data_IF_723359292978
#
_entry.id   IF_723359292978
#
_cell.length_a   1.000
_cell.length_b   1.000
_cell.length_c   1.000
_cell.angle_alpha   90.00
_cell.angle_beta   90.00
_cell.angle_gamma   90.00
#
_symmetry.space_group_name_H-M   'P 1'
#
loop_
_entity.id
_entity.type
_entity.pdbx_description
1 polymer ?
#
# COMPACT_ATOMS: atom_id res chain seq x y z
N UNK A 1 -8.44 25.17 -2.43
CA UNK A 1 -8.69 23.83 -2.78
C UNK A 1 -7.74 23.57 -3.91
N UNK A 2 -6.19 23.45 -3.35
CA UNK A 2 -5.23 23.19 -4.34
C UNK A 2 -4.98 21.93 -4.40
N UNK A 3 -4.68 21.50 -5.78
CA UNK A 3 -4.18 20.46 -5.72
C UNK A 3 -2.38 21.00 -5.85
N UNK A 4 -1.80 19.37 -4.67
CA UNK A 4 -0.76 19.58 -4.45
C UNK A 4 0.03 18.63 -5.31
N UNK A 5 1.02 19.14 -6.02
CA UNK A 5 1.37 17.97 -6.91
C UNK A 5 3.15 17.32 -6.59
N UNK A 6 3.28 18.12 -5.17
CA UNK A 6 4.55 17.30 -4.55
C UNK A 6 4.77 16.31 -4.06
N UNK A 7 3.89 15.87 -3.67
CA UNK A 7 3.50 14.55 -3.08
C UNK A 7 3.62 13.45 -4.12
N UNK A 8 3.55 13.36 -5.44
CA UNK A 8 3.98 12.24 -6.21
C UNK A 8 5.70 12.54 -6.76
N UNK A 9 6.20 13.42 -6.37
CA UNK A 9 7.82 13.45 -7.05
C UNK A 9 9.55 12.38 -6.07
N UNK A 10 8.42 12.04 -4.48
CA UNK A 10 8.99 10.96 -3.61
C UNK A 10 8.67 9.73 -3.95
N UNK A 11 7.93 9.90 -4.53
CA UNK A 11 7.41 8.58 -4.68
C UNK A 11 8.06 7.81 -6.04
N UNK A 12 7.85 8.85 -7.40
CA UNK A 12 8.66 8.08 -8.21
C UNK A 12 9.85 7.94 -8.28
N UNK A 13 10.46 9.18 -7.32
CA UNK A 13 12.05 8.39 -7.25
C UNK A 13 12.25 7.14 -6.50
N UNK A 14 11.70 6.73 -5.70
CA UNK A 14 11.60 5.77 -4.50
C UNK A 14 11.55 4.29 -5.45
N UNK A 15 10.86 4.55 -6.59
CA UNK A 15 10.61 3.76 -7.95
C UNK A 15 11.21 3.41 -8.88
N UNK A 16 11.94 4.48 -9.23
CA UNK A 16 13.15 4.68 -10.01
C UNK A 16 14.48 4.14 -9.06
N UNK A 17 14.82 4.44 -7.90
CA UNK A 17 15.74 3.91 -7.68
C UNK A 17 15.31 2.30 -7.09
N UNK A 18 14.46 1.36 -7.22
CA UNK A 18 14.24 0.26 -7.29
C UNK A 18 14.34 -0.18 -8.51
N UNK A 19 13.81 0.24 -9.78
CA UNK A 19 14.05 -0.48 -10.94
C UNK A 19 15.71 0.08 -11.33
N UNK A 20 16.50 1.02 -10.33
CA UNK A 20 18.16 1.17 -10.67
C UNK A 20 18.97 0.56 -10.18
N UNK A 21 18.50 0.05 -9.07
CA UNK A 21 19.26 -1.34 -7.99
C UNK A 21 18.78 -2.36 -9.08
N UNK A 22 18.24 -2.93 -9.61
CA UNK A 22 18.29 -3.84 -10.76
C UNK A 22 19.22 -3.57 -12.15
N UNK A 23 19.81 -2.49 -12.61
CA UNK A 23 20.39 -2.37 -13.24
C UNK A 23 21.87 -2.24 -13.15
N UNK A 24 22.50 -2.03 -11.78
CA UNK A 24 23.94 -2.14 -11.32
C UNK A 24 24.04 -3.59 -10.59
N UNK A 25 23.24 -4.25 -10.92
CA UNK A 25 23.67 -6.14 -10.04
C UNK A 25 23.75 -6.76 -11.04
N UNK A 26 24.12 -6.58 -12.30
CA UNK A 26 24.12 -8.11 -13.02
C UNK A 26 24.28 -9.75 -12.56
N UNK A 27 23.02 -10.63 -11.83
CA UNK A 27 23.42 -11.52 -11.39
C UNK A 27 23.31 -12.46 -13.20
N UNK A 28 24.75 -12.62 -13.32
CA UNK A 28 25.00 -13.90 -14.08
C UNK A 28 23.88 -15.05 -14.01
N UNK A 29 23.32 -15.34 -14.59
CA UNK A 29 22.44 -16.62 -14.80
C UNK A 29 23.62 -17.32 -16.08
N UNK A 30 24.10 -18.25 -15.24
CA UNK A 30 25.06 -19.67 -15.79
C UNK A 30 23.54 -20.06 -16.66
N UNK A 31 23.85 -20.63 -17.61
CA UNK A 31 22.70 -21.51 -18.60
C UNK A 31 23.37 -22.59 -18.65
N UNK A 32 22.82 -23.26 -17.96
CA UNK A 32 23.53 -25.19 -17.86
C UNK A 32 22.58 -25.85 -19.07
N UNK A 33 23.21 -26.31 -20.07
CA UNK A 33 22.29 -26.91 -21.15
C UNK A 33 21.55 -27.93 -21.03
N UNK A 34 20.29 -27.95 -21.65
CA UNK A 34 19.77 -29.48 -21.18
C UNK A 34 20.58 -30.67 -21.86
N UNK A 35 20.16 -32.06 -21.01
CA UNK A 35 20.78 -32.83 -21.27
C UNK A 35 19.91 -33.96 -20.94
N UNK A 36 18.69 -34.34 -21.95
CA UNK A 36 18.04 -35.83 -21.94
C UNK A 36 19.18 -36.93 -21.02
N UNK A 37 18.86 -37.67 -20.60
CA UNK A 37 18.46 -39.31 -20.58
C UNK A 37 18.09 -39.86 -19.13
N UNK A 38 17.07 -40.85 -19.11
CA UNK A 38 17.36 -41.84 -18.31
C UNK A 38 17.44 -41.88 -16.66
N UNK A 39 16.08 -42.82 -15.93
CA UNK A 39 15.96 -43.65 -15.01
C UNK A 39 16.72 -44.67 -15.22
N UNK A 40 17.32 -45.61 -14.14
CA UNK A 40 16.29 -45.75 -12.89
C UNK A 40 16.80 -46.11 -11.57
N UNK A 41 15.87 -45.97 -10.33
CA UNK A 41 16.07 -46.43 -9.08
C UNK A 41 16.52 -47.56 -8.88
N UNK A 42 17.03 -47.83 -7.64
CA UNK A 42 16.15 -47.67 -6.24
C UNK A 42 17.48 -48.04 -4.91
N UNK A 43 16.60 -47.34 -3.83
CA UNK A 43 17.40 -47.93 -2.35
C UNK A 43 16.99 -46.51 -1.48
N UNK A 44 16.06 -47.06 -0.66
CA UNK A 44 15.71 -47.04 0.74
C UNK A 44 16.85 -47.88 1.92
N UNK A 45 17.39 -46.63 2.70
CA UNK A 45 16.76 -46.76 3.80
C UNK A 45 16.42 -45.18 4.92
N UNK A 46 15.42 -45.27 5.41
CA UNK A 46 15.09 -44.38 6.91
C UNK A 46 15.75 -45.52 8.12
N UNK A 47 15.53 -44.99 9.52
CA UNK A 47 16.41 -43.67 9.73
C UNK A 47 17.05 -43.26 10.86
N UNK A 48 17.63 -42.34 11.29
CA UNK A 48 18.12 -42.27 12.39
C UNK A 48 17.65 -40.81 13.40
N UNK A 49 17.69 -41.21 14.74
CA UNK A 49 17.05 -39.80 15.59
C UNK A 49 18.06 -39.52 16.38
N UNK A 50 17.57 -38.27 16.53
CA UNK A 50 18.41 -37.36 17.87
C UNK A 50 19.73 -37.28 18.16
N UNK A 51 19.88 -35.81 18.89
CA UNK A 51 18.86 -34.93 19.97
C UNK A 51 19.46 -33.50 19.76
N UNK A 52 18.41 -32.53 20.47
CA UNK A 52 18.29 -31.38 20.84
C UNK A 52 19.67 -30.94 21.14
N UNK A 53 20.08 -30.13 21.01
CA UNK A 53 21.38 -29.40 21.45
C UNK A 53 20.19 -28.01 22.20
N UNK A 54 20.10 -27.68 23.32
CA UNK A 54 19.88 -26.09 23.95
C UNK A 54 20.92 -25.62 23.92
N UNK A 55 20.76 -24.20 23.48
CA UNK A 55 21.33 -22.90 23.67
C UNK A 55 20.41 -21.71 24.56
N UNK A 56 21.18 -20.96 25.29
CA UNK A 56 20.36 -20.37 26.29
C UNK A 56 19.86 -18.87 25.33
N UNK A 57 18.90 -18.37 25.97
CA UNK A 57 18.14 -17.37 26.42
C UNK A 57 19.48 -16.60 26.52
N UNK A 58 19.66 -15.41 25.80
CA UNK A 58 20.68 -13.85 25.92
C UNK A 58 19.90 -13.21 25.91
N UNK A 59 19.56 -12.16 26.94
CA UNK A 59 18.57 -10.74 26.91
C UNK A 59 19.55 -9.52 25.80
N UNK A 60 18.57 -8.88 25.71
CA UNK A 60 19.16 -8.05 24.84
C UNK A 60 19.91 -6.55 25.49
N UNK A 61 20.75 -6.33 24.17
CA UNK A 61 21.56 -4.70 25.04
C UNK A 61 20.81 -3.80 24.79
N UNK A 62 20.98 -2.85 25.79
CA UNK A 62 20.43 -1.38 25.69
C UNK A 62 21.19 -0.51 24.66
N UNK A 63 20.32 -0.37 23.43
CA UNK A 63 20.52 1.42 22.61
C UNK A 63 20.17 2.01 23.34
N UNK A 64 21.34 2.47 23.55
CA UNK A 64 21.61 4.09 24.10
C UNK A 64 21.58 5.10 22.79
N UNK A 65 20.39 5.67 23.02
CA UNK A 65 20.07 6.89 22.11
C UNK A 65 21.36 7.96 21.98
N UNK A 66 21.71 8.54 21.03
CA UNK A 66 22.35 9.27 20.62
C UNK A 66 21.22 10.89 20.84
N UNK A 67 21.25 11.75 21.74
CA UNK A 67 20.37 12.56 21.27
C UNK A 67 21.23 13.89 20.24
N UNK A 68 20.57 14.13 19.54
CA UNK A 68 20.40 14.96 18.58
C UNK A 68 20.25 16.32 18.55
N UNK A 69 20.61 17.77 19.51
CA UNK A 69 20.12 18.89 19.83
C UNK A 69 19.90 19.19 18.32
N UNK A 70 19.06 20.09 17.95
CA UNK A 70 18.54 20.59 17.23
C UNK A 70 19.00 22.38 16.92
N UNK A 71 19.69 22.31 15.85
CA UNK A 71 20.26 24.06 15.91
C UNK A 71 19.51 24.88 15.38
N UNK A 72 19.11 26.22 15.52
CA UNK A 72 17.66 27.07 15.45
C UNK A 72 18.97 27.83 14.14
N UNK A 73 18.67 27.78 12.45
CA UNK A 73 18.72 28.82 12.14
C UNK A 73 17.66 29.60 11.68
N UNK A 74 18.15 30.71 12.29
CA UNK A 74 17.48 32.08 12.17
C UNK A 74 17.54 32.35 10.55
N UNK A 75 16.55 32.91 10.29
CA UNK A 75 15.99 33.44 9.24
C UNK A 75 16.22 34.62 8.99
N UNK A 76 16.67 36.03 8.26
CA UNK A 76 16.92 37.16 8.70
C UNK A 76 15.23 37.30 8.07
N UNK A 77 15.01 38.68 8.22
CA UNK A 77 13.72 39.71 7.43
C UNK A 77 14.35 39.87 6.28
N UNK A 78 13.94 39.70 5.01
CA UNK A 78 13.96 41.38 3.90
C UNK A 78 12.43 41.92 3.64
N UNK A 79 12.43 42.75 3.77
CA UNK A 79 11.24 43.61 3.49
C UNK A 79 12.36 45.09 2.62
N UNK A 80 11.98 45.58 1.50
CA UNK A 80 11.64 46.78 0.78
C UNK A 80 11.30 46.01 -0.71
N UNK A 81 10.48 46.60 -0.93
CA UNK A 81 10.13 48.13 -1.16
C UNK A 81 9.17 48.18 -2.35
N UNK A 82 8.39 49.46 -2.77
CA UNK A 82 7.22 49.46 -3.73
C UNK A 82 7.27 49.84 -4.97
N UNK A 83 6.35 49.79 -5.68
CA UNK A 83 6.28 50.62 -7.21
C UNK A 83 4.95 50.88 -7.34
N UNK A 84 4.58 52.21 -7.92
CA UNK A 84 2.94 52.81 -7.53
C UNK A 84 2.40 52.53 -9.29
N UNK A 85 1.24 52.69 -8.79
CA UNK A 85 0.05 53.40 -9.89
C UNK A 85 0.48 52.71 -12.24
N UNK A 86 -0.76 52.42 -12.11
CA UNK A 86 -1.62 52.92 -12.93
C UNK A 86 -2.87 52.86 -13.36
N UNK A 87 -3.48 53.93 -12.96
CA UNK A 87 -5.32 54.23 -13.56
C UNK A 87 -5.49 54.40 -14.92
N UNK A 88 -6.91 54.23 -15.27
CA UNK A 88 -7.83 54.47 -16.11
C UNK A 88 -8.03 53.11 -16.65
N UNK A 89 -9.15 53.17 -17.02
CA UNK A 89 -10.45 53.88 -17.17
C UNK A 89 -11.67 53.34 -17.04
N UNK A 90 -12.67 54.10 -17.29
CA UNK A 90 -14.16 53.66 -17.13
C UNK A 90 -14.39 53.93 -19.01
N UNK A 91 -15.08 53.42 -19.22
CA UNK A 91 -16.04 53.44 -21.00
C UNK A 91 -17.15 52.76 -20.74
N UNK A 92 -17.98 53.05 -20.60
CA UNK A 92 -19.44 52.52 -20.88
C UNK A 92 -19.53 53.19 -22.24
N UNK A 93 -20.09 51.74 -22.99
CA UNK A 93 -20.50 52.11 -24.40
C UNK A 93 -21.98 50.66 -23.97
N UNK A 94 -23.34 51.34 -24.79
CA UNK A 94 -24.43 50.96 -24.95
C UNK A 94 -24.34 49.81 -26.25
N UNK A 95 -23.90 48.02 -25.91
CA UNK A 95 -24.75 47.56 -26.84
C UNK A 95 -25.28 46.83 -26.40
N UNK A 96 -26.75 46.21 -27.75
CA UNK A 96 -28.15 45.85 -27.35
C UNK A 96 -27.49 44.57 -27.23
N UNK A 97 -27.52 43.48 -26.27
CA UNK A 97 -27.50 42.00 -26.49
C UNK A 97 -28.47 41.17 -27.15
N UNK A 98 -27.42 41.02 -28.15
CA UNK A 98 -28.64 40.02 -29.40
C UNK A 98 -29.10 38.86 -28.58
N UNK A 99 -30.43 38.73 -28.50
CA UNK A 99 -31.21 37.53 -27.84
C UNK A 99 -30.62 35.81 -29.14
N UNK A 100 -29.30 35.62 -28.96
CA UNK A 100 -29.13 34.42 -29.08
C UNK A 100 -29.34 33.42 -28.52
N UNK A 101 -30.25 32.75 -28.97
CA UNK A 101 -30.90 31.40 -28.26
C UNK A 101 -29.84 30.33 -27.23
N UNK A 102 -30.00 30.59 -25.99
CA UNK A 102 -28.90 30.24 -25.01
C UNK A 102 -28.88 28.75 -25.57
N UNK A 103 -27.85 28.23 -25.75
CA UNK A 103 -27.51 27.20 -26.16
C UNK A 103 -27.47 26.23 -24.60
N UNK A 104 -27.86 25.16 -24.43
CA UNK A 104 -27.98 24.40 -23.19
C UNK A 104 -27.05 24.50 -22.29
N UNK A 105 -26.05 25.36 -21.34
CA UNK A 105 -24.92 24.97 -20.52
C UNK A 105 -24.82 23.78 -20.53
N UNK A 106 -23.36 22.77 -21.13
CA UNK A 106 -22.89 21.53 -21.12
C UNK A 106 -23.32 21.60 -19.35
N UNK A 107 -24.37 20.39 -18.95
CA UNK A 107 -24.59 19.80 -17.38
C UNK A 107 -23.46 19.29 -17.10
N UNK A 108 -23.23 19.94 -15.55
CA UNK A 108 -22.19 19.22 -15.02
C UNK A 108 -22.25 17.71 -15.42
N UNK A 109 -20.99 17.08 -15.74
CA UNK A 109 -21.05 15.57 -15.43
C UNK A 109 -21.32 15.37 -14.38
N UNK A 110 -22.20 14.38 -14.07
CA UNK A 110 -21.91 13.79 -12.42
C UNK A 110 -20.66 13.30 -11.87
N UNK A 111 -19.77 13.37 -10.69
CA UNK A 111 -18.70 13.06 -10.52
C UNK A 111 -18.78 11.28 -11.15
N UNK A 112 -17.39 11.33 -11.66
CA UNK A 112 -17.24 9.51 -12.13
C UNK A 112 -16.63 8.66 -10.70
N UNK A 113 -17.93 8.05 -10.40
CA UNK A 113 -17.18 7.01 -9.66
C UNK A 113 -15.72 6.39 -10.04
N UNK A 114 -14.79 6.20 -8.86
CA UNK A 114 -13.42 5.74 -9.49
C UNK A 114 -13.51 4.26 -10.02
N UNK A 115 -12.84 3.88 -11.58
CA UNK A 115 -12.81 2.70 -11.91
C UNK A 115 -11.07 1.53 -11.26
N UNK A 116 -11.33 1.43 -10.41
CA UNK A 116 -10.02 0.40 -10.37
C UNK A 116 -9.69 -1.04 -11.75
N UNK A 117 -7.97 -0.52 -12.00
CA UNK A 117 -7.92 -1.41 -13.16
C UNK A 117 -6.76 -2.39 -12.77
N UNK A 118 -7.27 -4.05 -13.69
CA UNK A 118 -6.84 -4.97 -13.63
C UNK A 118 -5.66 -4.80 -14.20
N UNK A 119 -4.60 -5.02 -13.75
CA UNK A 119 -3.35 -5.14 -14.78
C UNK A 119 -2.53 -6.17 -15.16
N UNK A 120 -2.08 -6.70 -16.31
CA UNK A 120 -2.28 -8.19 -16.74
C UNK A 120 -0.46 -8.33 -16.59
N UNK A 121 -0.34 -9.45 -15.68
CA UNK A 121 1.12 -10.15 -15.62
C UNK A 121 2.06 -11.02 -16.63
N UNK A 122 2.94 -10.59 -16.45
CA UNK A 122 4.16 -10.09 -15.77
C UNK A 122 3.92 -8.60 -16.60
N UNK A 123 4.58 -7.66 -15.36
CA UNK A 123 4.68 -6.19 -15.50
C UNK A 123 6.27 -6.01 -15.21
N UNK A 124 6.21 -4.96 -16.30
CA UNK A 124 7.75 -4.40 -16.36
C UNK A 124 8.14 -3.37 -15.74
N UNK A 125 7.55 -2.91 -14.91
CA UNK A 125 7.05 -2.02 -13.66
C UNK A 125 6.21 -1.57 -12.73
N UNK A 126 6.28 -1.81 -11.45
CA UNK A 126 5.26 -1.15 -10.54
C UNK A 126 4.94 -0.23 -10.08
N UNK A 127 4.13 0.30 -10.39
CA UNK A 127 3.56 1.83 -10.30
C UNK A 127 3.07 2.14 -8.73
N UNK A 128 2.72 3.04 -8.46
CA UNK A 128 1.82 4.10 -6.77
C UNK A 128 0.07 3.51 -7.46
N UNK A 129 -0.23 3.64 -8.95
CA UNK A 129 -1.56 3.53 -9.30
C UNK A 129 -1.54 1.90 -9.00
N UNK A 130 -0.91 1.47 -9.49
CA UNK A 130 -1.06 -0.17 -9.96
C UNK A 130 -1.14 -0.60 -8.81
N UNK A 131 -0.41 -0.61 -7.71
CA UNK A 131 -0.68 -0.86 -6.14
C UNK A 131 -1.92 -0.68 -5.44
N UNK A 132 -1.87 0.63 -5.76
CA UNK A 132 -3.45 1.19 -5.24
C UNK A 132 -4.25 0.53 -5.87
N UNK A 133 -5.04 0.55 -6.86
CA UNK A 133 -5.98 -0.18 -7.92
C UNK A 133 -5.60 -1.68 -7.14
N UNK A 134 -4.85 -2.39 -7.22
CA UNK A 134 -4.95 -3.65 -6.30
C UNK A 134 -5.22 -3.72 -4.75
N UNK A 135 -4.89 -2.79 -4.24
CA UNK A 135 -5.08 -2.87 -2.45
C UNK A 135 -7.06 -1.92 -2.59
N UNK A 136 -7.28 -1.65 -3.22
CA UNK A 136 -8.55 -1.08 -3.57
C UNK A 136 -9.45 -2.30 -3.89
N UNK A 137 -8.91 -2.76 -4.97
CA UNK A 137 -9.88 -3.76 -5.42
C UNK A 137 -9.41 -4.99 -4.35
N UNK A 138 -8.89 -5.45 -3.73
CA UNK A 138 -8.45 -6.67 -2.57
C UNK A 138 -9.78 -5.91 -1.60
N UNK A 139 -9.59 -4.89 -1.17
CA UNK A 139 -10.67 -4.35 0.48
C UNK A 139 -12.05 -4.34 -0.39
N UNK A 140 -12.28 -3.81 -1.67
CA UNK A 140 -13.53 -3.86 -1.93
C UNK A 140 -14.54 -5.16 -1.79
N UNK A 141 -13.15 -6.01 -2.35
CA UNK A 141 -13.94 -7.79 -2.48
C UNK A 141 -14.21 -8.07 -1.15
N UNK A 142 -13.72 -7.54 0.13
CA UNK A 142 -13.37 -8.23 1.13
C UNK A 142 -14.04 -7.46 2.28
N UNK A 143 -14.32 -6.47 1.89
CA UNK A 143 -15.57 -5.48 2.90
C UNK A 143 -16.62 -5.30 2.99
N UNK A 144 -17.31 -5.07 3.83
CA UNK A 144 -19.04 -4.89 4.34
C UNK A 144 -19.53 -3.51 3.01
N UNK A 145 -20.72 -4.14 2.67
CA UNK A 145 -21.33 -2.92 1.58
C UNK A 145 -21.19 -1.54 2.56
N UNK A 146 -20.92 -1.48 3.49
CA UNK A 146 -21.15 0.06 4.01
C UNK A 146 -19.68 0.77 3.23
N UNK A 147 -18.54 0.31 2.90
CA UNK A 147 -17.28 0.58 2.72
C UNK A 147 -17.71 1.15 0.57
N UNK A 148 -18.63 0.07 0.24
CA UNK A 148 -18.52 0.58 -1.16
C UNK A 148 -19.70 1.59 -1.22
N UNK A 149 -20.44 1.94 -0.31
CA UNK A 149 -21.37 2.92 -0.31
C UNK A 149 -20.35 4.79 0.15
N UNK A 150 -19.71 4.36 1.09
CA UNK A 150 -18.46 5.09 1.99
C UNK A 150 -17.33 5.44 1.04
N UNK A 151 -16.96 5.41 -0.57
CA UNK A 151 -15.80 5.49 -1.25
C UNK A 151 -15.05 6.36 -0.88
N UNK A 152 -15.21 7.93 -0.41
CA UNK A 152 -13.93 8.04 0.62
C UNK A 152 -13.30 7.93 1.70
N UNK A 153 -14.08 7.04 2.46
CA UNK A 153 -13.23 6.26 3.67
C UNK A 153 -12.77 4.83 2.86
N UNK A 154 -13.10 4.65 1.98
CA UNK A 154 -12.66 3.05 1.35
C UNK A 154 -11.05 4.10 0.62
N UNK A 155 -11.33 5.33 -0.18
CA UNK A 155 -10.68 5.78 -1.14
C UNK A 155 -8.65 5.80 0.04
N UNK A 156 -9.21 6.29 1.28
CA UNK A 156 -8.56 6.74 2.42
C UNK A 156 -7.95 5.76 2.58
N UNK A 157 -8.16 4.82 3.28
CA UNK A 157 -7.12 3.40 3.55
C UNK A 157 -7.43 2.85 2.66
N UNK A 158 -6.97 2.67 1.38
CA UNK A 158 -6.59 2.35 -0.03
C UNK A 158 -4.96 3.23 0.04
N UNK A 159 -5.37 4.41 0.55
CA UNK A 159 -4.27 5.72 0.57
C UNK A 159 -3.43 5.20 1.54
N UNK A 160 -3.69 4.68 2.52
CA UNK A 160 -2.91 4.96 3.38
C UNK A 160 -1.82 3.57 3.80
N UNK A 161 -2.39 2.57 2.91
CA UNK A 161 -1.83 1.18 2.93
C UNK A 161 -1.21 0.91 1.86
N UNK A 162 -1.53 1.62 0.63
CA UNK A 162 -0.33 1.39 -0.08
C UNK A 162 0.92 2.18 -0.10
N UNK A 163 0.59 3.70 0.82
CA UNK A 163 1.76 4.39 1.48
C UNK A 163 2.63 3.46 2.08
N UNK A 164 1.96 2.89 3.33
CA UNK A 164 2.55 1.53 4.06
C UNK A 164 3.31 0.78 2.81
N UNK A 165 2.82 0.11 1.87
CA UNK A 165 3.79 -1.13 0.92
C UNK A 165 4.68 -0.34 0.20
N UNK A 166 4.89 0.57 -0.33
CA UNK A 166 5.68 1.51 -1.04
C UNK A 166 6.98 1.78 -0.06
N UNK A 167 6.53 2.59 0.87
CA UNK A 167 7.43 2.38 1.99
C UNK A 167 7.97 1.67 2.63
N UNK A 168 7.11 0.30 2.67
CA UNK A 168 7.76 -0.84 2.51
C UNK A 168 8.84 -1.21 2.24
N UNK A 169 8.83 -1.27 0.81
CA UNK A 169 9.34 -1.90 0.03
C UNK A 169 10.77 -1.06 -0.61
N UNK A 170 10.68 0.39 -0.36
CA UNK A 170 11.90 1.06 0.03
C UNK A 170 12.98 0.92 1.09
N UNK A 171 11.80 0.45 2.70
CA UNK A 171 13.30 -0.13 3.13
C UNK A 171 13.79 -1.91 3.08
N UNK A 172 13.43 -2.38 2.15
CA UNK A 172 13.33 -3.53 1.80
C UNK A 172 13.53 -5.01 2.67
N UNK A 173 11.57 -4.22 3.10
CA UNK A 173 10.62 -5.51 3.81
C UNK A 173 10.27 -6.82 3.37
N UNK A 174 10.24 -6.40 1.38
CA UNK A 174 10.20 -7.60 0.90
C UNK A 174 11.06 -8.14 -0.08
N UNK A 175 12.27 -8.39 0.35
CA UNK A 175 13.55 -8.84 0.06
C UNK A 175 14.33 -8.05 -1.01
N UNK A 176 15.59 -8.55 -1.75
CA UNK A 176 16.09 -7.44 -2.31
C UNK A 176 15.41 -7.18 -3.94
N UNK A 177 14.48 -8.40 -3.94
CA UNK A 177 13.94 -7.83 -5.30
C UNK A 177 12.52 -7.17 -5.33
N UNK A 178 11.94 -7.20 -4.00
CA UNK A 178 11.33 -5.74 -4.01
C UNK A 178 9.55 -7.19 -4.54
N UNK A 179 8.85 -6.31 -4.03
CA UNK A 179 7.63 -6.82 -4.86
C UNK A 179 7.78 -7.19 -6.46
N UNK A 180 7.51 -8.24 -6.88
CA UNK A 180 7.73 -8.67 -8.43
C UNK A 180 6.37 -9.01 -9.19
N UNK A 181 5.25 -9.15 -8.44
CA UNK A 181 3.87 -8.86 -8.42
C UNK A 181 2.79 -8.56 -7.97
N UNK A 182 1.97 -7.84 -8.14
CA UNK A 182 0.43 -7.47 -7.57
C UNK A 182 -0.13 -8.49 -6.95
N UNK A 183 -0.61 -9.46 -7.44
CA UNK A 183 -0.97 -10.58 -6.65
C UNK A 183 -0.24 -11.42 -5.43
N UNK A 184 1.28 -10.52 -5.12
CA UNK A 184 1.88 -10.90 -3.64
C UNK A 184 0.71 -9.88 -2.82
N UNK A 185 0.11 -9.04 -3.28
CA UNK A 185 -0.77 -8.31 -1.97
C UNK A 185 -2.26 -8.71 -2.05
N UNK A 186 -2.60 -9.23 -0.95
CA UNK A 186 -3.84 -10.13 -0.62
C UNK A 186 -4.09 -10.39 0.35
N UNK A 187 -5.23 -10.87 0.66
CA UNK A 187 -6.19 -11.45 2.03
C UNK A 187 -5.30 -12.18 2.49
N UNK A 188 -5.52 -12.72 3.39
CA UNK A 188 -4.64 -14.12 3.99
C UNK A 188 -5.39 -13.93 5.41
N UNK A 189 -5.33 -15.73 5.62
CA UNK A 189 -5.89 -15.90 7.11
C UNK A 189 -4.85 -16.43 7.91
N UNK A 190 -4.32 -16.10 9.11
CA UNK A 190 -3.45 -15.94 10.13
C UNK A 190 -4.33 -16.85 11.28
N UNK A 191 -3.40 -17.35 12.24
CA UNK A 191 -3.62 -18.34 13.55
C UNK A 191 -2.43 -17.31 14.29
N UNK A 192 -3.27 -17.25 15.52
CA UNK A 192 -2.28 -16.66 16.77
C UNK A 192 -2.52 -17.40 18.10
N UNK A 193 -2.16 -19.00 18.57
CA UNK A 193 -2.44 -20.06 19.18
C UNK A 193 -3.71 -20.70 18.81
N UNK A 194 -4.79 -20.12 19.53
CA UNK A 194 -6.48 -21.51 18.71
C UNK A 194 -7.07 -19.63 17.99
N UNK A 195 -6.57 -18.66 18.26
CA UNK A 195 -7.54 -17.63 17.55
C UNK A 195 -6.98 -18.02 16.20
N UNK A 196 -7.64 -17.04 15.08
CA UNK A 196 -7.66 -16.98 13.65
C UNK A 196 -8.27 -15.42 13.70
N UNK A 197 -7.51 -15.04 12.39
CA UNK A 197 -7.67 -13.60 11.83
C UNK A 197 -8.05 -13.80 10.69
N UNK A 198 -8.75 -13.00 10.02
CA UNK A 198 -8.18 -12.18 8.57
C UNK A 198 -7.16 -10.95 8.77
N UNK A 199 -6.31 -10.88 7.22
CA UNK A 199 -5.58 -10.03 7.04
C UNK A 199 -5.14 -9.32 5.82
N UNK A 200 -4.64 -7.85 5.66
CA UNK A 200 -4.12 -7.78 4.45
C UNK A 200 -2.46 -8.10 4.82
N UNK A 201 -1.99 -8.58 3.60
CA UNK A 201 -0.55 -8.80 3.43
C UNK A 201 0.34 -8.73 2.56
N UNK A 202 1.37 -8.33 1.97
CA UNK A 202 2.41 -8.78 0.95
C UNK A 202 2.98 -10.18 1.44
N UNK A 203 3.05 -10.81 -0.05
CA UNK A 203 3.66 -12.34 0.33
C UNK A 203 4.91 -12.17 -0.13
N UNK A 204 6.12 -12.29 0.24
CA UNK A 204 7.18 -12.20 -0.36
C UNK A 204 7.78 -13.72 -1.23
N UNK A 205 8.89 -13.48 -2.29
CA UNK A 205 9.31 -14.85 -2.88
C UNK A 205 9.45 -15.34 -2.10
N UNK A 206 9.77 -15.27 -0.79
CA UNK A 206 10.87 -15.94 0.38
C UNK A 206 9.92 -16.35 1.00
N UNK A 207 8.49 -16.18 0.71
CA UNK A 207 7.69 -17.07 1.47
C UNK A 207 7.08 -16.43 2.69
N UNK A 208 7.62 -15.10 3.22
CA UNK A 208 7.62 -14.65 4.29
C UNK A 208 6.23 -13.57 4.02
N UNK A 209 5.51 -13.67 5.04
CA UNK A 209 4.19 -12.82 4.85
C UNK A 209 4.36 -11.53 5.84
N UNK A 210 4.30 -10.22 5.29
CA UNK A 210 4.39 -8.59 5.71
C UNK A 210 2.94 -8.54 5.72
N UNK A 211 2.20 -8.42 7.22
CA UNK A 211 1.12 -7.96 7.76
C UNK A 211 0.61 -6.60 7.89
N UNK A 212 0.05 -5.53 6.86
CA UNK A 212 -0.05 -4.29 6.66
C UNK A 212 -1.37 -3.97 7.43
N UNK A 213 -2.55 -4.67 7.73
CA UNK A 213 -3.52 -4.48 8.36
C UNK A 213 -4.45 -5.94 8.92
N UNK A 214 -4.13 -6.05 10.16
CA UNK A 214 -5.01 -6.99 10.91
C UNK A 214 -6.10 -7.27 11.20
N UNK A 215 -7.10 -8.10 11.24
CA UNK A 215 -8.23 -7.68 11.69
C UNK A 215 -8.59 -8.05 13.04
N UNK A 216 -9.36 -8.48 13.94
CA UNK A 216 -9.51 -8.76 15.45
C UNK A 216 -9.39 -10.08 15.23
N UNK A 217 -9.40 -10.90 16.74
CA UNK A 217 -8.95 -12.27 16.78
C UNK A 217 -10.09 -13.34 16.73
N UNK A 218 -10.90 -14.25 16.21
CA UNK A 218 -11.40 -14.70 16.26
C UNK A 218 -11.38 -16.43 16.59
N UNK A 219 -12.64 -16.94 17.50
CA UNK A 219 -12.55 -18.50 17.39
C UNK A 219 -13.87 -18.71 17.66
N UNK A 220 -13.85 -19.97 17.00
CA UNK A 220 -14.70 -21.45 17.52
C UNK A 220 -14.43 -22.98 17.16
N UNK A 221 -14.30 -23.16 18.35
CA UNK A 221 -13.99 -24.45 18.90
C UNK A 221 -12.67 -24.93 18.11
N UNK A 222 -11.60 -24.34 18.06
CA UNK A 222 -10.62 -24.57 17.53
C UNK A 222 -10.64 -24.66 16.36
N UNK A 223 -11.43 -24.58 15.21
CA UNK A 223 -11.85 -24.78 13.64
C UNK A 223 -10.74 -23.90 12.97
N UNK A 224 -10.76 -24.60 11.58
CA UNK A 224 -10.20 -23.57 10.50
C UNK A 224 -11.12 -22.77 9.90
N UNK A 225 -11.38 -21.48 9.35
CA UNK A 225 -11.99 -20.75 9.13
C UNK A 225 -12.00 -21.28 7.23
N UNK A 226 -11.09 -21.70 7.10
CA UNK A 226 -10.93 -22.54 5.64
C UNK A 226 -12.06 -23.52 4.90
N UNK A 227 -12.34 -23.95 6.04
CA UNK A 227 -13.07 -25.22 6.25
C UNK A 227 -14.74 -24.89 6.87
N UNK A 228 -14.93 -23.90 8.05
CA UNK A 228 -16.20 -23.68 8.96
C UNK A 228 -16.64 -22.15 8.09
N UNK A 229 -17.54 -22.22 7.11
CA UNK A 229 -18.12 -20.91 6.97
C UNK A 229 -18.51 -19.60 8.05
N UNK A 230 -18.51 -20.20 8.83
CA UNK A 230 -19.28 -19.37 10.07
C UNK A 230 -18.05 -18.73 10.54
N UNK A 231 -16.80 -19.74 10.87
CA UNK A 231 -15.61 -19.02 11.52
C UNK A 231 -14.90 -17.52 10.21
N UNK A 232 -15.05 -18.31 9.21
CA UNK A 232 -14.92 -17.83 8.26
C UNK A 232 -15.55 -15.78 8.22
N UNK A 233 -17.00 -15.80 8.49
CA UNK A 233 -17.52 -14.86 8.76
C UNK A 233 -17.11 -13.97 9.63
N UNK A 234 -16.72 -14.68 11.10
CA UNK A 234 -16.60 -14.14 11.94
C UNK A 234 -14.97 -13.20 12.25
N UNK A 235 -14.16 -14.08 11.02
CA UNK A 235 -12.99 -13.16 10.64
C UNK A 235 -12.70 -12.01 9.63
N UNK A 236 -13.95 -12.00 9.22
CA UNK A 236 -14.47 -11.09 8.03
C UNK A 236 -14.83 -9.72 8.42
N UNK A 237 -15.74 -9.67 9.65
CA UNK A 237 -16.20 -8.59 10.46
C UNK A 237 -15.04 -8.41 11.10
N UNK A 238 -13.91 -9.22 11.78
CA UNK A 238 -13.03 -9.00 12.36
C UNK A 238 -12.22 -7.82 11.79
N UNK A 239 -11.89 -8.33 10.53
CA UNK A 239 -11.03 -7.85 9.40
C UNK A 239 -11.82 -6.16 8.88
N UNK A 240 -13.24 -6.10 9.02
CA UNK A 240 -14.15 -4.81 8.72
C UNK A 240 -13.97 -3.94 9.94
N UNK A 241 -13.94 -4.54 11.01
CA UNK A 241 -13.35 -3.71 12.15
C UNK A 241 -12.10 -3.04 12.23
N UNK A 242 -11.08 -4.02 12.04
CA UNK A 242 -9.79 -3.57 11.94
C UNK A 242 -9.51 -2.42 10.94
N UNK A 243 -10.13 -2.34 9.26
CA UNK A 243 -10.55 -1.38 8.68
C UNK A 243 -11.13 -0.12 9.05
N UNK A 244 -12.23 -0.60 9.81
CA UNK A 244 -12.79 0.65 10.60
C UNK A 244 -11.95 1.53 11.62
N UNK A 245 -11.20 0.68 12.76
CA UNK A 245 -10.10 1.52 13.39
C UNK A 245 -8.95 2.17 12.76
N UNK A 246 -8.64 1.51 11.18
CA UNK A 246 -7.72 2.32 10.77
C UNK A 246 -8.32 3.73 10.09
N UNK A 247 -9.39 3.59 9.97
CA UNK A 247 -10.17 5.08 9.07
C UNK A 247 -9.86 5.79 10.49
N UNK A 248 -10.75 5.50 11.34
CA UNK A 248 -11.05 6.63 12.58
C UNK A 248 -9.28 7.06 12.79
N UNK A 249 -8.30 5.99 12.86
CA UNK A 249 -7.12 6.71 13.35
C UNK A 249 -6.41 7.90 12.25
N UNK A 250 -7.27 7.96 10.92
CA UNK A 250 -6.71 8.24 9.71
C UNK A 250 -7.88 10.14 10.11
N UNK A 251 -8.89 9.62 10.41
CA UNK A 251 -9.42 10.77 10.38
C UNK A 251 -8.81 11.92 11.98
N UNK A 252 -8.40 10.83 12.32
CA UNK A 252 -8.05 11.51 14.05
C UNK A 252 -6.67 12.44 13.74
N UNK A 253 -6.00 11.71 12.66
CA UNK A 253 -4.59 12.05 12.47
C UNK A 253 -4.94 13.72 11.39
N UNK A 254 -5.95 14.08 10.44
CA UNK A 254 -6.40 14.72 9.72
C UNK A 254 -6.77 16.24 11.26
N UNK A 255 -7.11 15.74 11.97
CA UNK A 255 -7.82 16.82 12.75
C UNK A 255 -6.86 17.58 13.33
N UNK A 256 -5.58 17.01 13.42
CA UNK A 256 -4.26 17.05 14.54
C UNK A 256 -3.20 18.10 13.50
N UNK A 257 -3.69 18.31 12.72
CA UNK A 257 -2.99 19.53 11.60
C UNK A 257 -4.00 20.87 11.12
#
# INVERSE_FOLDING_TARGET
MADHPDFFRPAEEALSRLANFRTQNPICVMTAPAGRSSSPSPGLPSPSMSPILSVPLQSPPTAIFPQFQASPTTIPPTTYGPAYNSVHQVSRANHMPCLGTQSPSPQPSPPQAYEPLVYPEPLECMTYTMVYDRVYLVLRDNLTDWWTRNTDALHQVTYRLTAAIIGGGVKGMFGSNGLQSLYQIGMYTGREGIYRYMCLAVQSEHGGLTILLKGDLCEKDGKDPTHDKELLVLCKDGFDKGVAKLYSSIVTEAQKQ
#
